data_IF_556674422138
#
_entry.id   IF_556674422138
#
_cell.length_a   1.000
_cell.length_b   1.000
_cell.length_c   1.000
_cell.angle_alpha   90.00
_cell.angle_beta   90.00
_cell.angle_gamma   90.00
#
_symmetry.space_group_name_H-M   'P 1'
#
loop_
_entity.id
_entity.type
_entity.pdbx_description
1 polymer ?
#
# COMPACT_ATOMS: atom_id res chain seq x y z
N UNK A 1 11.12 -6.46 -15.80
CA UNK A 1 11.31 -5.18 -15.73
C UNK A 1 11.84 -5.56 -13.86
N UNK A 2 13.05 -5.01 -13.82
CA UNK A 2 14.11 -5.39 -12.91
C UNK A 2 14.17 -4.11 -12.23
N UNK A 3 13.50 -3.70 -10.92
CA UNK A 3 13.92 -2.54 -10.24
C UNK A 3 15.70 -2.94 -9.49
N UNK A 4 16.44 -2.15 -9.97
CA UNK A 4 17.64 -1.67 -8.97
C UNK A 4 17.45 -1.82 -7.64
N UNK A 5 18.36 -2.37 -7.43
CA UNK A 5 18.38 -2.32 -5.86
C UNK A 5 17.73 -1.43 -4.57
N UNK A 6 18.31 0.13 -5.10
CA UNK A 6 18.48 1.17 -4.50
C UNK A 6 16.68 1.77 -4.29
N UNK A 7 15.96 1.65 -5.58
CA UNK A 7 14.51 1.77 -5.88
C UNK A 7 13.83 0.40 -5.05
N UNK A 8 14.10 -0.78 -5.06
CA UNK A 8 13.69 -1.96 -4.36
C UNK A 8 13.43 -1.08 -2.68
N UNK A 9 14.67 -0.85 -2.61
CA UNK A 9 15.04 -0.19 -1.01
C UNK A 9 14.39 0.55 -0.40
N UNK A 10 13.78 1.52 -1.67
CA UNK A 10 12.62 2.94 -1.24
C UNK A 10 11.77 2.80 -1.17
N UNK A 11 11.08 1.28 -1.91
CA UNK A 11 9.74 1.42 -1.91
C UNK A 11 8.96 -0.09 -1.16
N UNK A 12 9.82 -0.89 -0.26
CA UNK A 12 9.66 -1.69 0.39
C UNK A 12 9.89 -1.69 1.62
N UNK A 13 8.17 -2.08 2.59
CA UNK A 13 8.50 -2.38 3.76
C UNK A 13 8.61 -3.67 4.14
N UNK A 14 9.08 -4.29 5.39
CA UNK A 14 8.75 -5.21 6.02
C UNK A 14 7.47 -5.35 6.56
N UNK A 15 6.84 -6.49 6.80
CA UNK A 15 5.52 -6.52 7.52
C UNK A 15 5.98 -6.15 9.27
N UNK A 16 7.01 -6.50 9.67
CA UNK A 16 7.63 -5.73 11.08
C UNK A 16 7.63 -4.49 11.35
N UNK A 17 7.89 -4.44 10.35
CA UNK A 17 8.29 -2.39 10.09
C UNK A 17 6.79 -1.70 10.28
N UNK A 18 6.42 -2.04 8.97
CA UNK A 18 4.85 -1.48 9.39
C UNK A 18 4.03 -1.73 10.55
N UNK A 19 4.05 -3.12 11.24
CA UNK A 19 3.23 -2.84 12.54
C UNK A 19 4.19 -2.15 13.51
N UNK A 20 5.99 -2.05 13.54
CA UNK A 20 5.96 -1.06 14.57
C UNK A 20 5.37 0.24 13.96
N UNK A 21 4.92 0.63 12.95
CA UNK A 21 4.82 1.87 12.95
C UNK A 21 3.42 1.99 13.49
N UNK A 22 2.37 0.83 13.23
CA UNK A 22 1.06 0.87 13.45
C UNK A 22 1.16 1.28 14.89
N UNK A 23 2.10 0.41 15.87
CA UNK A 23 1.99 0.83 17.14
C UNK A 23 2.50 2.05 17.47
N UNK A 24 3.22 3.06 16.87
CA UNK A 24 3.37 3.69 17.49
C UNK A 24 2.50 4.79 17.29
N UNK A 25 1.66 4.28 16.43
CA UNK A 25 0.44 5.34 15.73
C UNK A 25 0.77 6.62 14.96
N UNK A 26 1.97 5.96 14.03
CA UNK A 26 2.68 6.98 13.12
C UNK A 26 1.28 7.45 12.41
N UNK A 27 1.19 8.42 11.40
CA UNK A 27 0.45 9.12 10.86
C UNK A 27 0.58 8.95 9.34
N UNK A 28 -0.07 7.25 8.70
CA UNK A 28 -0.13 7.51 7.22
C UNK A 28 -1.13 6.39 6.81
N UNK A 29 -1.09 6.49 5.32
CA UNK A 29 -2.34 5.55 5.00
C UNK A 29 -1.78 4.25 4.99
N UNK A 30 -2.88 3.27 5.03
CA UNK A 30 -2.36 1.83 4.71
C UNK A 30 -3.76 1.85 3.55
N UNK A 31 -3.18 1.23 2.32
CA UNK A 31 -4.07 0.83 0.96
C UNK A 31 -3.88 -0.68 0.50
N UNK A 32 -4.93 -0.77 1.34
CA UNK A 32 -5.34 -2.55 0.82
C UNK A 32 -5.55 -2.53 -0.76
N UNK A 33 -5.14 -2.76 -1.53
CA UNK A 33 -5.10 -3.66 -2.95
C UNK A 33 -5.86 -4.81 -2.92
N UNK A 34 -6.39 -5.86 -2.04
CA UNK A 34 -6.94 -6.98 -2.81
C UNK A 34 -8.55 -6.27 -2.85
N UNK A 35 -9.26 -8.00 -3.55
CA UNK A 35 -10.18 -7.92 -3.75
C UNK A 35 -11.12 -8.02 -2.19
N UNK A 36 -12.61 -7.24 -2.37
CA UNK A 36 -13.10 -6.73 -1.19
C UNK A 36 -13.21 -8.22 -0.13
N UNK A 37 -13.10 -9.12 -1.10
CA UNK A 37 -13.80 -10.86 -0.04
C UNK A 37 -12.52 -11.30 0.72
N UNK A 38 -11.57 -10.77 0.51
CA UNK A 38 -9.73 -10.99 0.92
C UNK A 38 -10.15 -10.03 1.93
N UNK A 39 -10.47 -8.80 2.22
CA UNK A 39 -10.39 -7.92 3.16
C UNK A 39 -11.55 -8.15 4.01
N UNK A 40 -12.61 -8.49 3.50
CA UNK A 40 -13.87 -9.10 4.33
C UNK A 40 -13.44 -10.15 5.48
N UNK A 41 -12.74 -10.81 4.69
CA UNK A 41 -12.17 -12.34 5.01
C UNK A 41 -11.07 -12.08 6.45
N UNK A 42 -10.00 -11.15 5.90
CA UNK A 42 -9.09 -11.22 6.88
C UNK A 42 -8.88 -9.42 6.68
N UNK A 43 -8.60 -8.86 7.71
CA UNK A 43 -7.82 -7.40 7.77
C UNK A 43 -7.24 -7.23 8.84
N UNK A 44 -6.17 -5.96 8.65
CA UNK A 44 -5.29 -5.19 9.75
C UNK A 44 -6.31 -4.33 10.60
N UNK A 45 -6.78 -4.88 11.45
CA UNK A 45 -8.47 -4.36 12.69
C UNK A 45 -7.15 -2.69 13.44
N UNK A 46 -5.95 -3.03 13.56
CA UNK A 46 -5.47 -2.05 14.54
C UNK A 46 -4.84 -0.73 13.85
N UNK A 47 -5.30 -0.82 12.46
CA UNK A 47 -4.94 0.36 11.84
C UNK A 47 -5.83 0.25 10.45
N UNK A 48 -7.27 1.32 10.42
CA UNK A 48 -7.56 1.32 9.35
C UNK A 48 -7.03 1.65 7.92
N UNK A 49 -7.34 0.44 6.81
CA UNK A 49 -7.00 0.59 5.34
C UNK A 49 -8.12 1.04 4.77
N UNK A 50 -7.81 1.89 3.71
CA UNK A 50 -8.46 2.32 2.56
C UNK A 50 -8.47 0.58 1.83
N UNK A 51 -9.62 0.59 1.24
CA UNK A 51 -9.84 -0.51 0.51
C UNK A 51 -10.22 0.06 -1.30
N UNK A 52 -8.90 -0.26 -1.75
CA UNK A 52 -9.26 0.07 -3.21
C UNK A 52 -8.33 -1.09 -4.26
N UNK A 53 -9.35 -2.16 -4.26
CA UNK A 53 -8.50 -3.25 -5.47
C UNK A 53 -7.83 -2.91 -6.54
N UNK A 54 -6.80 -3.35 -7.02
CA UNK A 54 -6.02 -3.40 -7.84
C UNK A 54 -6.46 -2.62 -9.33
N UNK A 55 -7.27 -3.34 -9.96
CA UNK A 55 -8.18 -3.04 -11.02
C UNK A 55 -8.77 -1.81 -10.78
N UNK A 56 -8.99 -1.02 -10.11
CA UNK A 56 -9.53 -0.08 -9.51
C UNK A 56 -8.91 0.86 -9.15
N UNK A 57 -7.23 1.09 -8.99
CA UNK A 57 -6.93 1.91 -8.13
C UNK A 57 -6.31 2.82 -9.82
N UNK A 58 -6.00 2.46 -10.78
CA UNK A 58 -5.78 3.67 -11.68
C UNK A 58 -7.11 4.62 -11.89
N UNK A 59 -8.52 4.41 -11.98
CA UNK A 59 -9.04 5.43 -11.69
C UNK A 59 -9.87 6.08 -10.82
N UNK A 60 -9.13 5.61 -9.36
CA UNK A 60 -8.92 6.40 -8.08
C UNK A 60 -7.82 7.43 -7.87
N UNK A 61 -6.65 6.84 -8.14
CA UNK A 61 -5.24 7.21 -7.53
C UNK A 61 -5.04 8.49 -7.32
N UNK A 62 -5.79 9.46 -8.52
CA UNK A 62 -5.47 11.19 -8.49
C UNK A 62 -6.31 11.80 -7.15
N UNK A 63 -7.28 10.72 -6.28
CA UNK A 63 -8.04 11.37 -4.85
C UNK A 63 -7.44 10.72 -3.80
N UNK A 64 -6.35 9.86 -4.34
CA UNK A 64 -5.56 9.57 -3.07
C UNK A 64 -4.71 10.61 -2.03
N UNK A 65 -4.82 11.13 -0.82
CA UNK A 65 -3.99 12.25 -0.18
C UNK A 65 -2.55 12.41 -0.59
N UNK A 66 -1.89 13.12 -0.79
CA UNK A 66 -0.82 13.01 -1.22
C UNK A 66 0.39 13.81 -0.09
N UNK A 67 -0.43 14.73 0.99
CA UNK A 67 0.54 14.86 2.18
C UNK A 67 0.89 13.73 2.72
N UNK A 68 0.77 12.50 3.04
CA UNK A 68 0.99 11.00 4.23
C UNK A 68 1.76 10.17 3.21
N UNK A 69 2.63 9.52 4.04
CA UNK A 69 2.85 8.30 3.34
C UNK A 69 2.28 7.15 2.93
N UNK A 70 1.95 6.64 1.84
CA UNK A 70 1.20 5.48 1.48
C UNK A 70 1.98 4.02 1.57
N UNK A 71 1.22 3.32 2.68
CA UNK A 71 2.04 1.87 2.53
C UNK A 71 0.65 0.50 1.71
N UNK A 72 1.17 0.17 0.96
CA UNK A 72 0.54 -0.47 -0.13
C UNK A 72 0.33 -1.95 0.13
N UNK A 73 -0.44 -2.73 0.44
CA UNK A 73 -0.47 -4.15 1.22
C UNK A 73 -1.76 -5.11 0.19
N UNK A 74 -0.82 -5.96 0.21
CA UNK A 74 -1.48 -7.24 -0.59
C UNK A 74 -1.66 -8.33 -0.05
N UNK A 75 -1.55 -9.47 -0.24
CA UNK A 75 -1.62 -11.10 0.21
C UNK A 75 -0.08 -11.55 0.27
N UNK A 76 0.46 -11.11 -1.20
CA UNK A 76 1.36 -11.85 -1.21
C UNK A 76 2.90 -11.02 -1.90
N UNK A 77 2.67 -9.36 -2.12
CA UNK A 77 3.69 -8.77 -2.65
C UNK A 77 3.37 -8.38 -3.76
N UNK A 78 2.86 -9.34 -4.78
CA UNK A 78 2.61 -9.39 -6.32
C UNK A 78 1.81 -7.53 -6.94
N UNK A 79 0.68 -7.55 -6.19
CA UNK A 79 -0.26 -6.69 -6.20
C UNK A 79 -0.03 -5.10 -5.50
N UNK A 80 0.60 -5.25 -4.43
CA UNK A 80 1.06 -4.06 -3.96
C UNK A 80 2.31 -3.14 -4.90
N UNK A 81 3.23 -4.28 -5.42
CA UNK A 81 4.43 -4.14 -6.01
C UNK A 81 3.89 -3.23 -7.30
N UNK A 82 2.96 -3.63 -7.57
CA UNK A 82 2.10 -2.83 -9.32
C UNK A 82 1.42 -1.49 -8.69
N UNK A 83 0.52 -1.71 -8.15
CA UNK A 83 0.26 -0.51 -7.13
C UNK A 83 0.97 0.63 -6.66
N UNK A 84 1.97 0.06 -6.05
CA UNK A 84 3.39 1.34 -5.85
C UNK A 84 4.04 1.97 -6.72
N UNK A 85 4.26 0.61 -8.17
CA UNK A 85 4.91 1.68 -9.11
C UNK A 85 3.80 2.43 -10.43
N UNK A 86 2.62 2.00 -10.18
CA UNK A 86 1.63 3.04 -10.75
C UNK A 86 1.42 4.56 -9.65
N UNK A 87 1.40 4.36 -8.38
CA UNK A 87 1.34 5.55 -7.48
C UNK A 87 2.64 6.49 -8.15
N UNK A 88 3.63 6.12 -7.67
CA UNK A 88 5.38 6.55 -7.99
C UNK A 88 5.29 7.76 -9.64
N UNK A 89 4.74 6.69 -10.63
CA UNK A 89 4.64 7.24 -11.76
C UNK A 89 3.53 8.69 -11.72
N UNK A 90 2.94 8.49 -11.07
CA UNK A 90 1.86 9.94 -10.69
C UNK A 90 2.04 10.64 -9.25
N UNK A 91 3.09 10.83 -9.13
CA UNK A 91 4.47 11.78 -8.45
C UNK A 91 3.81 11.18 -6.94
N UNK A 92 3.26 10.58 -6.32
CA UNK A 92 3.04 9.99 -4.91
C UNK A 92 4.96 9.43 -4.54
#
# INVERSE_FOLDING_TARGET
>A
MFLDKETYEKIHISPRELKEKIDKGEDFILLDVREPQEYNFSRIKEKDAMLVPLMKLPSVMDKLPKDKPIYVLCRSGNRSLQATLWLMQKGF
#
